data_IF_154632458454
#
_entry.id   IF_154632458454
#
_cell.length_a   1.000
_cell.length_b   1.000
_cell.length_c   1.000
_cell.angle_alpha   90.00
_cell.angle_beta   90.00
_cell.angle_gamma   90.00
#
_symmetry.space_group_name_H-M   'P 1'
#
loop_
_entity.id
_entity.type
_entity.pdbx_description
1 polymer ?
#
# COMPACT_ATOMS: atom_id res chain seq x y z
N UNK A 1 4.84 -8.75 -19.98
CA UNK A 1 6.11 -8.09 -21.12
C UNK A 1 7.58 -8.99 -21.07
N UNK A 2 7.56 -9.26 -19.54
CA UNK A 2 8.94 -9.83 -19.25
C UNK A 2 8.34 -11.73 -19.09
N UNK A 3 7.25 -12.32 -19.93
CA UNK A 3 6.31 -13.39 -19.91
C UNK A 3 6.62 -14.00 -18.37
N UNK A 4 6.69 -13.32 -17.63
CA UNK A 4 6.75 -13.94 -15.71
C UNK A 4 5.40 -13.97 -15.74
N UNK A 5 4.76 -15.06 -15.12
CA UNK A 5 3.75 -15.64 -14.22
C UNK A 5 3.53 -14.67 -12.89
N UNK A 6 2.92 -13.87 -12.76
CA UNK A 6 3.03 -12.83 -11.44
C UNK A 6 1.50 -13.12 -10.91
N UNK A 7 1.30 -13.24 -9.68
CA UNK A 7 -0.14 -13.24 -9.16
C UNK A 7 -0.44 -12.27 -7.79
N UNK A 8 -1.47 -12.22 -7.80
CA UNK A 8 -2.08 -11.12 -6.21
C UNK A 8 -1.38 -12.47 -5.03
N UNK A 9 -1.11 -13.50 -5.35
CA UNK A 9 -0.82 -14.49 -4.44
C UNK A 9 1.03 -14.54 -4.09
N UNK A 10 1.49 -13.89 -5.20
CA UNK A 10 2.78 -13.67 -4.99
C UNK A 10 3.05 -12.69 -4.16
N UNK A 11 2.30 -11.81 -4.04
CA UNK A 11 2.37 -10.62 -2.88
C UNK A 11 2.46 -10.90 -1.25
N UNK A 12 1.22 -11.82 -1.63
CA UNK A 12 0.75 -12.25 0.02
C UNK A 12 2.15 -13.09 0.58
N UNK A 13 3.03 -13.87 -0.80
CA UNK A 13 3.86 -15.19 -0.31
C UNK A 13 5.29 -14.73 -0.39
N UNK A 14 5.47 -13.54 -1.27
CA UNK A 14 6.65 -12.88 -0.72
C UNK A 14 7.26 -11.38 0.17
N UNK A 15 5.44 -10.53 0.53
CA UNK A 15 5.50 -9.43 0.90
C UNK A 15 5.09 -9.69 2.42
N UNK A 16 4.51 -10.60 2.64
CA UNK A 16 3.89 -10.60 4.45
C UNK A 16 5.06 -10.73 5.57
N UNK A 17 6.07 -11.51 5.17
CA UNK A 17 7.01 -11.48 6.23
C UNK A 17 8.03 -10.34 6.08
N UNK A 18 7.86 -9.28 5.44
CA UNK A 18 8.60 -7.92 4.89
C UNK A 18 7.90 -6.72 5.99
N UNK A 19 8.94 -6.74 6.70
CA UNK A 19 8.10 -5.77 7.56
C UNK A 19 8.02 -4.48 7.26
N UNK A 20 7.33 -2.99 7.87
CA UNK A 20 7.21 -2.26 7.32
C UNK A 20 8.68 -1.04 8.16
N UNK A 21 9.69 -0.54 7.22
CA UNK A 21 10.86 0.01 7.74
C UNK A 21 11.07 1.32 8.14
N UNK A 22 9.87 1.67 6.93
CA UNK A 22 10.17 3.10 6.76
C UNK A 22 9.01 4.19 7.13
N UNK A 23 9.47 4.98 7.62
CA UNK A 23 8.65 5.85 8.63
C UNK A 23 8.05 7.32 7.65
N UNK A 24 7.46 7.25 6.37
CA UNK A 24 7.08 8.48 5.47
C UNK A 24 6.04 8.85 5.92
N UNK A 25 5.76 10.05 5.39
CA UNK A 25 4.41 10.47 5.18
C UNK A 25 3.56 10.07 4.09
N UNK A 26 2.38 9.79 3.53
CA UNK A 26 1.23 9.90 4.78
C UNK A 26 0.64 9.46 5.88
N UNK A 27 1.63 8.00 5.81
CA UNK A 27 1.22 7.01 6.74
C UNK A 27 1.79 6.82 8.01
N UNK A 28 3.67 7.75 8.04
CA UNK A 28 4.31 8.23 8.69
C UNK A 28 4.61 9.54 8.96
N UNK A 29 5.78 9.97 9.77
CA UNK A 29 5.77 10.97 9.89
C UNK A 29 6.82 11.72 9.35
N UNK A 30 7.97 11.68 8.98
CA UNK A 30 8.90 11.80 7.97
C UNK A 30 9.07 12.40 6.25
N UNK A 31 9.14 13.31 5.94
CA UNK A 31 9.19 13.63 4.35
C UNK A 31 9.82 12.74 3.76
N UNK A 32 10.22 12.68 2.20
CA UNK A 32 11.08 12.00 1.18
C UNK A 32 12.48 12.33 1.44
N UNK A 33 12.44 13.81 1.83
CA UNK A 33 14.00 14.38 2.11
C UNK A 33 14.73 13.79 3.16
N UNK A 34 13.55 14.12 4.36
CA UNK A 34 14.22 12.96 5.69
C UNK A 34 14.99 11.27 5.24
N UNK A 35 14.54 11.00 4.25
CA UNK A 35 14.86 9.70 3.93
C UNK A 35 15.79 9.34 3.24
N UNK A 36 16.16 10.64 2.58
CA UNK A 36 16.94 10.68 1.55
C UNK A 36 18.76 10.61 2.09
N UNK A 37 18.50 11.82 3.15
CA UNK A 37 19.13 11.88 4.48
C UNK A 37 19.94 10.48 5.12
N UNK A 38 18.33 9.68 5.66
CA UNK A 38 18.88 8.78 6.50
C UNK A 38 19.31 7.43 5.80
N UNK A 39 19.73 7.89 4.29
CA UNK A 39 20.38 6.59 3.75
C UNK A 39 19.29 6.00 2.36
N UNK A 40 18.23 6.12 2.45
CA UNK A 40 17.56 6.02 1.15
C UNK A 40 17.27 4.80 1.09
N UNK A 41 17.00 4.15 -0.10
CA UNK A 41 16.74 3.20 -0.67
C UNK A 41 17.91 2.16 -0.55
N UNK A 42 19.19 2.47 -0.54
CA UNK A 42 20.31 1.36 -0.64
C UNK A 42 19.93 0.86 0.94
N UNK A 43 20.00 2.20 2.07
CA UNK A 43 20.25 1.76 3.27
C UNK A 43 18.75 0.32 3.47
N UNK A 44 18.04 0.25 2.85
CA UNK A 44 16.62 -0.13 3.44
C UNK A 44 17.21 -1.44 2.50
N UNK A 45 17.53 -1.74 0.93
CA UNK A 45 17.84 -2.65 0.36
C UNK A 45 18.97 -3.71 1.15
N UNK A 46 20.06 -2.66 1.95
CA UNK A 46 20.92 -3.55 2.53
C UNK A 46 20.80 -4.05 4.11
N UNK A 47 19.33 -3.61 4.51
CA UNK A 47 18.55 -4.37 5.35
C UNK A 47 18.09 -5.74 4.86
N UNK A 48 17.63 -5.65 4.01
CA UNK A 48 16.76 -7.05 3.17
C UNK A 48 18.01 -8.02 2.91
N UNK A 49 19.08 -7.32 2.20
CA UNK A 49 20.27 -8.00 2.10
C UNK A 49 21.12 -9.09 2.63
N UNK A 50 20.77 -8.25 4.07
CA UNK A 50 21.41 -8.98 5.18
C UNK A 50 20.68 -10.03 5.99
N UNK A 51 19.23 -10.17 5.89
CA UNK A 51 18.25 -10.77 5.86
C UNK A 51 17.89 -12.53 4.71
N UNK A 52 18.55 -11.81 4.01
CA UNK A 52 18.38 -13.24 3.07
C UNK A 52 17.36 -12.82 1.87
N UNK A 53 16.09 -11.66 1.92
CA UNK A 53 15.32 -11.35 1.58
C UNK A 53 14.94 -10.73 0.19
N UNK A 54 16.28 -10.79 -0.43
CA UNK A 54 16.45 -10.06 -1.65
C UNK A 54 17.61 -10.88 -2.56
N UNK A 55 17.17 -11.33 -4.15
CA UNK A 55 18.65 -11.95 -5.17
C UNK A 55 19.72 -11.12 -5.09
N UNK A 56 20.81 -11.36 -4.19
CA UNK A 56 22.29 -10.84 -3.78
C UNK A 56 22.22 -10.57 -5.55
N UNK A 57 22.47 -11.72 -6.47
CA UNK A 57 23.10 -11.58 -7.68
C UNK A 57 22.31 -10.98 -8.81
N UNK A 58 21.22 -10.68 -8.64
CA UNK A 58 20.34 -10.42 -9.14
C UNK A 58 20.77 -8.58 -10.25
N UNK A 59 21.11 -8.59 -11.10
CA UNK A 59 21.78 -7.57 -12.31
C UNK A 59 20.60 -6.51 -11.72
N UNK A 60 21.62 -5.68 -12.45
CA UNK A 60 21.22 -3.30 -12.33
C UNK A 60 21.74 -3.00 -13.80
N UNK A 61 20.69 -2.30 -14.13
CA UNK A 61 21.17 -1.56 -15.49
C UNK A 61 22.31 -0.91 -15.50
N UNK A 62 23.26 -1.28 -14.23
CA UNK A 62 24.50 -0.57 -14.78
C UNK A 62 25.64 -1.42 -14.71
N UNK A 63 24.87 -3.07 -14.83
CA UNK A 63 25.65 -4.08 -14.68
C UNK A 63 26.52 -4.82 -13.43
N UNK A 64 25.82 -4.06 -12.59
CA UNK A 64 26.42 -4.59 -11.14
C UNK A 64 24.76 -5.40 -10.56
N UNK A 65 25.94 -6.76 -9.39
CA UNK A 65 24.35 -6.80 -8.60
C UNK A 65 23.73 -5.75 -7.84
N UNK A 66 22.92 -6.39 -7.34
CA UNK A 66 22.44 -5.66 -6.34
C UNK A 66 23.04 -5.44 -5.04
N UNK A 67 23.67 -6.29 -4.77
CA UNK A 67 24.56 -6.36 -3.40
C UNK A 67 25.55 -5.79 -3.79
N UNK A 68 26.28 -5.61 -5.00
CA UNK A 68 27.80 -4.86 -5.17
C UNK A 68 27.06 -3.47 -5.14
N UNK A 69 25.77 -2.78 -5.60
CA UNK A 69 25.60 -1.63 -5.44
C UNK A 69 25.02 -0.83 -4.15
N UNK A 70 24.42 -1.69 -2.69
CA UNK A 70 24.21 -1.54 -2.02
C UNK A 70 24.72 -2.15 -0.65
N UNK A 71 25.99 -3.60 -0.63
CA UNK A 71 26.94 -3.49 0.45
C UNK A 71 27.47 -2.32 1.32
N UNK A 72 27.69 -0.69 1.19
CA UNK A 72 28.42 -0.23 1.65
C UNK A 72 27.12 0.94 2.44
N UNK A 73 25.81 0.46 1.98
CA UNK A 73 25.16 1.38 1.92
C UNK A 73 24.90 1.66 4.31
N UNK A 74 24.60 2.61 4.44
CA UNK A 74 24.29 2.78 5.90
C UNK A 74 22.80 3.79 6.47
N UNK A 75 22.61 3.61 7.31
CA UNK A 75 21.39 3.66 7.90
C UNK A 75 21.83 4.93 8.81
N UNK A 76 21.72 6.40 8.72
CA UNK A 76 22.33 7.45 9.36
C UNK A 76 21.04 8.04 10.42
N UNK A 77 19.81 7.53 10.27
CA UNK A 77 18.79 7.90 10.71
C UNK A 77 17.91 6.25 11.11
N UNK A 78 18.09 5.84 12.08
CA UNK A 78 16.92 4.69 12.60
C UNK A 78 15.54 5.55 13.19
N UNK A 79 15.15 6.26 13.48
CA UNK A 79 14.12 7.14 13.48
C UNK A 79 12.96 6.94 11.74
N UNK A 80 13.78 7.22 10.68
CA UNK A 80 13.44 7.73 9.67
C UNK A 80 13.31 6.10 9.13
N UNK A 81 14.74 5.56 8.84
CA UNK A 81 14.53 3.88 8.60
C UNK A 81 14.75 2.92 9.89
N UNK A 82 13.78 2.38 10.13
CA UNK A 82 14.01 1.62 11.47
C UNK A 82 14.78 0.27 11.27
N UNK A 83 14.53 -0.57 12.07
CA UNK A 83 16.12 -1.49 12.18
C UNK A 83 15.22 -2.50 12.05
N UNK A 84 15.50 -3.68 11.05
CA UNK A 84 14.55 -5.44 10.91
C UNK A 84 14.32 -5.58 11.82
N UNK A 85 15.20 -5.61 13.24
CA UNK A 85 14.22 -6.50 14.26
C UNK A 85 13.37 -5.40 15.48
N UNK A 86 13.06 -4.06 15.16
CA UNK A 86 11.90 -3.33 15.49
C UNK A 86 11.75 -2.23 14.59
N UNK A 87 10.95 -2.79 13.70
CA UNK A 87 9.84 -2.36 12.71
C UNK A 87 9.05 -1.33 12.82
N UNK A 88 8.37 -0.32 11.67
CA UNK A 88 7.42 0.73 12.36
C UNK A 88 6.34 -0.60 12.67
N UNK A 89 6.07 -1.58 11.80
CA UNK A 89 5.06 -2.29 11.99
C UNK A 89 5.72 -3.79 11.25
N UNK A 90 5.25 -4.65 12.36
CA UNK A 90 5.77 -6.25 11.84
C UNK A 90 5.47 -7.11 10.28
N UNK A 91 4.30 -6.61 10.18
CA UNK A 91 3.57 -6.98 8.56
C UNK A 91 3.73 -5.98 7.61
N UNK A 92 3.72 -6.59 5.87
CA UNK A 92 4.50 -5.86 5.14
C UNK A 92 3.22 -4.82 4.84
N UNK A 93 3.00 -3.85 4.12
CA UNK A 93 2.52 -2.71 3.72
C UNK A 93 1.05 -3.15 3.00
N UNK A 94 1.12 -4.02 2.55
CA UNK A 94 0.14 -4.43 1.51
C UNK A 94 -0.56 -5.91 2.07
N UNK A 95 -1.98 -6.21 1.73
CA UNK A 95 -2.56 -7.49 2.03
C UNK A 95 -3.47 -7.72 0.88
N UNK A 96 -3.66 -9.03 0.58
CA UNK A 96 -4.31 -9.58 -0.52
C UNK A 96 -5.60 -10.03 0.51
N UNK A 97 -6.77 -9.62 -0.64
CA UNK A 97 -7.85 -9.95 -0.14
C UNK A 97 -8.89 -10.79 -1.04
N UNK A 98 -9.60 -11.69 -0.78
CA UNK A 98 -10.80 -12.90 -1.71
C UNK A 98 -11.45 -12.78 -1.15
N UNK A 99 -12.57 -12.58 -1.66
CA UNK A 99 -14.11 -12.76 -0.88
C UNK A 99 -15.62 -12.78 -2.32
N UNK A 100 -16.20 -12.83 -2.12
CA UNK A 100 -17.54 -13.11 -2.79
C UNK A 100 -18.05 -11.62 -3.93
N UNK A 101 -17.39 -10.44 -3.23
CA UNK A 101 -17.23 -9.67 -3.85
C UNK A 101 -16.21 -8.88 -5.11
N UNK A 102 -15.00 -9.70 -4.58
CA UNK A 102 -13.72 -9.87 -5.20
C UNK A 102 -12.84 -11.47 -5.68
N UNK A 103 -13.40 -12.24 -6.13
CA UNK A 103 -13.00 -13.79 -6.41
C UNK A 103 -11.69 -13.81 -6.55
N UNK A 104 -11.42 -12.75 -7.67
CA UNK A 104 -10.23 -12.90 -8.11
C UNK A 104 -8.50 -11.87 -6.98
N UNK A 105 -9.21 -11.37 -5.89
CA UNK A 105 -8.45 -10.72 -5.23
C UNK A 105 -8.35 -8.93 -4.87
N UNK A 106 -8.26 -8.96 -3.79
CA UNK A 106 -8.50 -6.98 -3.82
C UNK A 106 -7.35 -6.80 -2.94
N UNK A 107 -7.04 -5.53 -2.64
CA UNK A 107 -5.98 -5.35 -2.06
C UNK A 107 -6.18 -4.02 -1.31
N UNK A 108 -5.98 -4.54 -0.05
CA UNK A 108 -5.61 -3.63 1.41
C UNK A 108 -4.41 -2.95 1.58
N UNK A 109 -4.90 -1.46 1.95
CA UNK A 109 -3.28 -1.26 2.37
C UNK A 109 -3.45 -1.35 3.86
N UNK A 110 -3.04 -1.83 4.90
CA UNK A 110 -3.57 -1.65 6.08
C UNK A 110 -3.28 -0.06 7.21
N UNK A 111 -2.11 0.21 6.84
CA UNK A 111 -2.07 1.72 7.36
C UNK A 111 -2.87 2.75 7.05
N UNK A 112 -3.58 2.12 6.46
CA UNK A 112 -5.03 3.59 5.89
C UNK A 112 -6.00 3.18 6.62
N UNK A 113 -6.25 1.81 7.03
CA UNK A 113 -7.35 1.52 8.01
C UNK A 113 -7.22 1.59 9.27
N UNK A 114 -8.44 2.24 9.99
CA UNK A 114 -8.70 2.05 10.82
C UNK A 114 -8.84 0.96 11.92
N UNK A 115 -7.59 0.76 12.66
CA UNK A 115 -8.21 -0.42 13.53
C UNK A 115 -9.08 -1.69 13.59
N UNK A 116 -10.28 -0.52 14.13
CA UNK A 116 -11.60 -0.79 14.82
C UNK A 116 -12.44 -1.43 13.51
N UNK A 117 -12.06 -0.89 12.35
CA UNK A 117 -12.51 -1.45 11.02
C UNK A 117 -12.29 -2.67 9.98
N UNK A 118 -11.09 -3.14 11.05
CA UNK A 118 -10.09 -4.49 10.11
C UNK A 118 -11.57 -5.30 10.25
N UNK A 119 -12.29 -5.48 11.19
CA UNK A 119 -13.85 -6.39 11.17
C UNK A 119 -14.97 -5.40 11.14
N UNK A 120 -15.28 -5.76 10.22
CA UNK A 120 -16.67 -4.36 10.20
C UNK A 120 -18.12 -5.13 9.10
N UNK A 121 -19.41 -5.11 9.47
CA UNK A 121 -20.32 -5.31 8.72
C UNK A 121 -21.42 -4.30 8.97
N UNK A 122 -21.44 -3.87 7.40
CA UNK A 122 -22.65 -2.12 7.46
C UNK A 122 -23.26 -2.70 6.14
N UNK A 123 -24.05 -1.78 6.30
CA UNK A 123 -25.01 -1.61 4.69
C UNK A 123 -24.12 -0.75 3.39
N UNK A 124 -24.09 -1.99 2.50
CA UNK A 124 -23.46 -1.27 1.20
C UNK A 124 -24.04 0.08 0.60
N UNK A 125 -23.50 1.24 0.62
CA UNK A 125 -23.88 2.26 -0.39
C UNK A 125 -23.34 2.20 -1.57
N UNK A 126 -23.74 1.76 -2.94
CA UNK A 126 -23.38 1.27 -4.11
C UNK A 126 -23.49 3.28 -5.12
N UNK A 127 -22.22 3.51 -5.68
CA UNK A 127 -22.32 4.08 -6.91
C UNK A 127 -21.76 3.65 -7.92
N UNK A 128 -22.43 3.92 -9.15
CA UNK A 128 -21.68 3.43 -10.09
C UNK A 128 -20.92 3.93 -10.89
N UNK A 129 -20.93 5.42 -10.93
CA UNK A 129 -19.64 6.08 -11.64
C UNK A 129 -19.23 6.86 -10.50
N UNK A 130 -17.83 7.64 -10.81
CA UNK A 130 -17.10 8.99 -9.95
C UNK A 130 -18.26 9.78 -10.25
N UNK A 131 -19.19 10.33 -11.22
CA UNK A 131 -19.96 11.30 -11.47
C UNK A 131 -21.30 11.36 -10.41
N UNK A 132 -21.61 9.84 -10.56
CA UNK A 132 -22.80 9.59 -9.67
C UNK A 132 -22.26 9.45 -8.20
N UNK A 133 -20.98 9.21 -7.91
CA UNK A 133 -20.68 9.91 -6.67
C UNK A 133 -20.35 11.05 -6.16
N UNK A 134 -20.15 11.64 -7.02
CA UNK A 134 -20.27 13.36 -6.90
C UNK A 134 -21.43 13.87 -6.79
N UNK A 135 -22.10 13.71 -7.60
CA UNK A 135 -23.89 14.07 -7.42
C UNK A 135 -24.84 14.25 -6.01
N UNK A 136 -24.12 12.68 -5.90
CA UNK A 136 -25.06 12.06 -4.71
C UNK A 136 -24.47 12.35 -3.45
N UNK A 137 -23.02 12.10 -3.58
CA UNK A 137 -22.71 12.34 -1.38
C UNK A 137 -22.90 12.96 -0.75
N UNK A 138 -23.46 14.34 -0.89
CA UNK A 138 -24.07 15.08 -0.33
C UNK A 138 -25.42 15.27 0.01
N UNK A 139 -26.05 14.53 -1.05
CA UNK A 139 -27.79 14.18 -0.86
C UNK A 139 -28.19 14.40 0.85
N UNK A 140 -29.01 15.08 1.05
CA UNK A 140 -29.38 15.12 2.36
C UNK A 140 -30.45 13.51 3.03
N UNK A 141 -31.21 13.04 1.68
CA UNK A 141 -31.88 12.20 1.18
C UNK A 141 -30.62 10.95 1.12
N UNK A 142 -29.68 10.59 1.28
CA UNK A 142 -28.61 9.43 0.65
C UNK A 142 -29.06 9.06 1.77
N UNK A 143 -29.07 7.58 1.79
CA UNK A 143 -29.34 6.54 3.12
C UNK A 143 -28.19 5.96 3.53
N UNK A 144 -27.45 6.68 4.03
CA UNK A 144 -26.00 6.43 4.82
C UNK A 144 -25.99 6.99 6.22
N UNK A 145 -25.07 6.11 7.18
CA UNK A 145 -24.46 6.37 8.17
C UNK A 145 -23.35 5.89 8.53
N UNK A 146 -22.82 6.20 9.86
CA UNK A 146 -21.27 5.82 10.17
C UNK A 146 -21.12 4.31 10.17
N UNK A 147 -21.61 3.21 9.96
CA UNK A 147 -21.66 2.03 10.09
C UNK A 147 -21.72 1.73 8.17
N UNK A 148 -22.07 2.52 7.54
CA UNK A 148 -22.04 2.18 6.07
C UNK A 148 -20.69 2.54 5.24
N UNK A 149 -20.29 0.92 4.39
CA UNK A 149 -19.60 1.28 3.45
C UNK A 149 -20.12 1.84 2.00
N UNK A 150 -19.06 2.55 1.84
CA UNK A 150 -19.52 2.88 0.33
C UNK A 150 -18.70 2.71 -0.49
N UNK A 151 -19.38 2.64 -1.34
CA UNK A 151 -18.71 1.28 -2.90
C UNK A 151 -18.70 2.01 -4.30
N UNK A 152 -18.07 2.54 -4.22
CA UNK A 152 -17.76 3.13 -6.07
C UNK A 152 -17.11 2.21 -7.24
N UNK A 153 -17.99 1.80 -8.17
CA UNK A 153 -17.73 0.98 -8.87
C UNK A 153 -17.31 1.61 -10.42
N UNK A 154 -16.82 0.53 -11.47
CA UNK A 154 -16.22 1.29 -12.52
C UNK A 154 -15.38 1.90 -12.48
N UNK A 155 -14.27 1.99 -11.37
CA UNK A 155 -13.09 3.03 -11.23
C UNK A 155 -11.82 1.65 -11.01
N UNK A 156 -10.68 2.36 -11.53
CA UNK A 156 -9.54 1.48 -12.04
C UNK A 156 -9.07 1.33 -13.16
N UNK A 157 -7.95 0.66 -13.23
CA UNK A 157 -7.48 0.40 -14.71
C UNK A 157 -8.33 0.14 -15.84
N UNK A 158 -9.39 -0.41 -15.92
CA UNK A 158 -10.30 -1.16 -16.90
C UNK A 158 -11.32 0.07 -17.30
N UNK A 159 -11.52 0.48 -15.85
CA UNK A 159 -13.33 1.29 -15.76
C UNK A 159 -13.16 2.70 -16.16
N UNK A 160 -11.70 3.35 -15.94
CA UNK A 160 -11.58 5.06 -15.45
C UNK A 160 -10.20 4.93 -16.09
N UNK A 161 -9.58 5.87 -17.03
CA UNK A 161 -8.28 6.06 -17.68
C UNK A 161 -7.63 6.56 -16.97
N UNK A 162 -6.36 5.55 -16.78
CA UNK A 162 -5.14 6.39 -15.96
C UNK A 162 -5.04 6.16 -14.41
N UNK A 163 -6.45 4.98 -13.83
CA UNK A 163 -6.10 5.08 -12.49
C UNK A 163 -5.95 6.10 -11.51
N UNK A 164 -6.22 7.55 -11.89
CA UNK A 164 -6.05 8.53 -11.07
C UNK A 164 -6.41 8.29 -9.67
N UNK A 165 -6.58 9.07 -8.68
CA UNK A 165 -6.24 9.09 -7.25
C UNK A 165 -8.20 9.54 -7.44
N UNK A 166 -8.62 8.72 -8.42
CA UNK A 166 -10.41 8.28 -8.68
C UNK A 166 -10.75 7.52 -7.04
N UNK A 167 -10.24 7.02 -6.52
CA UNK A 167 -10.62 6.04 -5.23
C UNK A 167 -10.68 7.12 -4.08
N UNK A 168 -10.26 8.40 -4.28
CA UNK A 168 -10.17 9.46 -3.02
C UNK A 168 -11.86 9.50 -2.92
N UNK A 169 -12.37 9.04 -2.30
CA UNK A 169 -13.71 9.12 -2.31
C UNK A 169 -14.17 9.79 -0.57
N UNK A 170 -14.31 10.96 -0.73
CA UNK A 170 -14.50 11.83 0.55
C UNK A 170 -15.77 11.36 1.47
N UNK A 171 -16.10 11.66 3.13
CA UNK A 171 -17.20 10.99 3.46
C UNK A 171 -18.03 12.10 3.32
N UNK A 172 -19.45 11.72 3.23
CA UNK A 172 -20.75 12.44 3.43
C UNK A 172 -20.61 13.96 3.89
N UNK A 173 -20.91 15.18 4.10
CA UNK A 173 -20.94 16.39 5.21
C UNK A 173 -21.59 15.92 6.64
N UNK A 174 -22.70 15.28 6.12
CA UNK A 174 -23.79 15.04 6.88
C UNK A 174 -23.60 14.14 8.18
N UNK A 175 -22.08 12.69 8.39
CA UNK A 175 -21.42 11.96 8.68
C UNK A 175 -20.05 12.61 9.45
#
# INVERSE_FOLDING_TARGET
RMEIDLSLDDWEKYGKDIPTLVNLQPSGKYLMEDFYYAGGVPAVIKQLLDKNLLSKNALTVNGKTIEENNKNADCWNKDVIKDFESPLVKEGGIKILKGNIAPDGAILKPSAASPELMQHKGKAVVFESVEEFHDKIDDPNLDVDENSILVLKNCGPKGYPGMAEVGNMRLPQKI
#
